data_IF_158008765120
#
_entry.id   IF_158008765120
#
_cell.length_a   1.000
_cell.length_b   1.000
_cell.length_c   1.000
_cell.angle_alpha   90.00
_cell.angle_beta   90.00
_cell.angle_gamma   90.00
#
_symmetry.space_group_name_H-M   'P 1'
#
loop_
_entity.id
_entity.type
_entity.pdbx_description
1 polymer ?
#
# COMPACT_ATOMS: atom_id res chain seq x y z
N UNK A 1 1.28 -2.66 -15.95
CA UNK A 1 0.31 -2.87 -14.47
C UNK A 1 -0.97 -2.48 -14.45
N UNK A 2 -1.90 -3.09 -14.53
CA UNK A 2 -3.04 -2.95 -14.34
C UNK A 2 -3.92 -2.74 -13.23
N UNK A 3 -4.08 -1.29 -12.76
CA UNK A 3 -4.76 -0.89 -11.45
C UNK A 3 -6.00 -0.79 -11.81
N UNK A 4 -6.66 -1.81 -11.25
CA UNK A 4 -8.33 -1.85 -11.64
C UNK A 4 -8.44 -0.70 -10.81
N UNK A 5 -9.85 -0.29 -11.55
CA UNK A 5 -11.11 0.47 -11.05
C UNK A 5 -11.55 0.07 -9.52
N UNK A 6 -11.56 -1.05 -9.51
CA UNK A 6 -11.89 -1.37 -8.55
C UNK A 6 -11.03 -1.38 -7.30
N UNK A 7 -9.72 -1.72 -7.52
CA UNK A 7 -8.58 -1.58 -6.44
C UNK A 7 -8.52 -0.39 -6.08
N UNK A 8 -8.65 1.02 -7.04
CA UNK A 8 -8.81 2.53 -6.63
C UNK A 8 -9.53 2.44 -5.60
N UNK A 9 -10.78 1.98 -5.73
CA UNK A 9 -11.96 2.25 -5.08
C UNK A 9 -12.16 1.59 -3.67
N UNK A 10 -11.77 0.08 -3.50
CA UNK A 10 -11.32 -0.12 -2.46
C UNK A 10 -10.79 0.03 -1.39
N UNK A 11 -8.78 0.82 -2.74
CA UNK A 11 -7.82 1.39 -1.57
C UNK A 11 -8.79 2.79 -0.93
N UNK A 12 -9.31 3.70 -1.45
CA UNK A 12 -10.71 4.39 -1.46
C UNK A 12 -11.27 4.51 0.14
N UNK A 13 -11.64 3.10 -0.07
CA UNK A 13 -12.65 3.02 1.19
C UNK A 13 -12.27 2.72 2.32
N UNK A 14 -10.45 2.01 2.48
CA UNK A 14 -9.53 1.85 3.54
C UNK A 14 -9.38 3.54 3.45
N UNK A 15 -9.17 4.62 3.21
CA UNK A 15 -8.46 5.89 3.35
C UNK A 15 -9.46 6.54 3.85
N UNK A 16 -10.66 6.21 3.39
CA UNK A 16 -12.07 6.44 4.15
C UNK A 16 -12.37 6.04 5.80
N UNK A 17 -11.30 4.82 6.04
CA UNK A 17 -11.78 4.89 7.27
C UNK A 17 -12.92 3.54 7.64
N UNK A 18 -13.41 3.25 6.30
CA UNK A 18 -13.86 2.40 6.35
C UNK A 18 -13.89 0.96 5.67
N UNK A 19 -13.65 0.13 6.88
CA UNK A 19 -12.80 -1.07 7.91
C UNK A 19 -13.59 -1.62 8.94
N UNK A 20 -13.83 -3.26 8.47
CA UNK A 20 -14.21 -4.41 9.63
C UNK A 20 -12.83 -4.75 10.09
N UNK A 21 -13.26 -5.60 11.11
CA UNK A 21 -12.24 -6.24 11.54
C UNK A 21 -12.68 -7.77 10.87
N UNK A 22 -11.43 -8.61 10.66
CA UNK A 22 -11.77 -9.96 9.97
C UNK A 22 -11.52 -10.96 11.39
N UNK A 23 -12.03 -12.57 11.36
CA UNK A 23 -11.83 -12.99 12.27
C UNK A 23 -10.13 -13.70 12.53
N UNK A 24 -9.15 -13.40 11.45
CA UNK A 24 -7.76 -13.62 11.14
C UNK A 24 -6.82 -11.83 12.33
N UNK A 25 -8.37 -10.97 12.83
CA UNK A 25 -7.56 -9.83 12.97
C UNK A 25 -7.10 -8.94 12.27
N UNK A 26 -6.89 -9.74 11.10
CA UNK A 26 -6.82 -8.21 9.95
C UNK A 26 -7.75 -7.27 9.55
N UNK A 27 -7.49 -5.77 9.19
CA UNK A 27 -8.69 -4.75 8.41
C UNK A 27 -9.01 -5.24 7.01
N UNK A 28 -10.54 -5.49 7.05
CA UNK A 28 -10.87 -5.63 5.09
C UNK A 28 -11.50 -4.58 5.27
N UNK A 29 -11.97 -4.18 3.63
CA UNK A 29 -13.12 -3.40 3.44
C UNK A 29 -14.67 -3.70 3.85
N UNK A 30 -15.58 -2.95 4.40
CA UNK A 30 -16.60 -2.69 5.01
C UNK A 30 -17.76 -3.12 4.00
N UNK A 31 -18.93 -4.18 3.86
CA UNK A 31 -19.75 -4.08 2.66
C UNK A 31 -20.10 -2.40 2.67
N UNK A 32 -20.99 -1.99 3.69
CA UNK A 32 -21.59 -0.35 3.19
C UNK A 32 -20.46 0.46 3.46
N UNK A 33 -20.45 1.38 2.56
CA UNK A 33 -20.04 2.77 2.51
C UNK A 33 -19.96 3.55 3.81
N UNK A 34 -19.30 3.71 4.44
CA UNK A 34 -19.49 4.55 5.38
C UNK A 34 -18.72 6.01 5.43
N UNK A 35 -19.20 6.91 5.58
CA UNK A 35 -18.42 8.12 5.52
C UNK A 35 -17.86 8.43 7.48
N UNK A 36 -16.48 8.19 7.43
CA UNK A 36 -16.44 8.68 8.82
C UNK A 36 -15.98 10.25 8.95
N UNK A 37 -17.08 10.81 9.49
CA UNK A 37 -17.10 12.41 9.41
C UNK A 37 -15.58 13.05 10.09
N UNK A 38 -15.25 12.23 11.29
CA UNK A 38 -14.28 12.78 11.82
C UNK A 38 -12.88 12.48 11.85
N UNK A 39 -12.86 12.59 10.77
CA UNK A 39 -11.17 12.28 9.94
C UNK A 39 -10.84 13.48 9.02
N UNK A 40 -10.91 15.11 8.80
CA UNK A 40 -10.67 15.73 8.19
C UNK A 40 -9.39 16.25 8.69
N UNK A 41 -8.39 15.97 9.73
CA UNK A 41 -7.36 15.77 9.99
C UNK A 41 -6.78 14.46 9.81
N UNK A 42 -7.20 13.32 9.24
CA UNK A 42 -6.75 12.16 8.77
C UNK A 42 -6.77 12.67 6.82
N UNK A 43 -7.00 13.62 6.60
CA UNK A 43 -7.13 13.67 5.00
C UNK A 43 -8.46 12.85 4.27
N UNK A 44 -9.62 12.70 5.25
CA UNK A 44 -10.62 11.98 4.66
C UNK A 44 -11.46 12.49 3.40
N UNK A 45 -11.74 14.50 3.65
CA UNK A 45 -12.30 14.73 3.27
C UNK A 45 -11.52 15.68 1.76
N UNK A 46 -9.88 15.42 1.82
CA UNK A 46 -9.40 15.54 0.58
C UNK A 46 -9.27 14.11 -0.14
N UNK A 47 -9.32 12.94 0.62
CA UNK A 47 -9.40 11.53 0.23
C UNK A 47 -10.60 11.38 -0.95
N UNK A 48 -11.98 12.41 -0.41
CA UNK A 48 -12.90 12.44 -1.13
C UNK A 48 -13.02 13.13 -2.26
N UNK A 49 -12.45 14.36 -2.11
CA UNK A 49 -13.03 15.45 -3.17
C UNK A 49 -11.63 15.34 -4.21
N UNK A 50 -10.25 14.91 -3.69
CA UNK A 50 -9.39 14.91 -5.06
C UNK A 50 -9.41 13.23 -5.59
N UNK A 51 -9.53 12.64 -4.41
CA UNK A 51 -9.51 11.34 -5.04
C UNK A 51 -7.85 10.85 -3.93
N UNK A 52 -7.47 9.70 -4.16
CA UNK A 52 -6.25 9.21 -4.32
C UNK A 52 -4.79 9.12 -5.15
N UNK A 53 -3.93 9.73 -4.95
CA UNK A 53 -2.61 9.67 -5.00
C UNK A 53 -1.87 8.43 -4.72
N UNK A 54 -1.56 7.93 -5.84
CA UNK A 54 -0.23 6.60 -6.01
C UNK A 54 0.61 7.09 -6.19
N UNK A 55 1.63 6.27 -5.40
CA UNK A 55 3.02 5.88 -6.34
C UNK A 55 3.91 4.65 -6.43
N UNK A 56 4.31 3.82 -7.50
CA UNK A 56 4.58 2.66 -7.42
C UNK A 56 6.43 2.91 -6.96
N UNK A 57 6.86 1.67 -6.91
CA UNK A 57 8.15 1.52 -6.77
C UNK A 57 8.80 0.05 -7.15
N UNK A 58 9.52 -0.28 -7.62
CA UNK A 58 10.31 -1.68 -7.80
C UNK A 58 11.05 -1.76 -6.60
N UNK A 59 10.91 -2.42 -5.94
CA UNK A 59 11.45 -3.33 -5.36
C UNK A 59 12.41 -4.70 -4.93
N UNK A 60 13.72 -4.12 -4.50
CA UNK A 60 14.85 -5.08 -4.33
C UNK A 60 14.70 -5.87 -3.25
N UNK A 61 15.07 -6.60 -2.79
CA UNK A 61 15.14 -7.80 -1.93
C UNK A 61 16.88 -9.10 -1.49
N UNK A 62 16.85 -8.84 -0.47
CA UNK A 62 18.18 -9.76 -0.12
C UNK A 62 17.67 -11.01 0.14
N UNK A 63 16.11 -11.52 0.05
CA UNK A 63 15.98 -12.62 0.07
C UNK A 63 15.87 -13.50 -1.01
N UNK A 64 15.78 -14.88 -0.78
CA UNK A 64 16.09 -15.85 -1.68
C UNK A 64 14.61 -15.97 -2.94
N UNK A 65 13.78 -15.92 -1.79
CA UNK A 65 12.27 -15.86 -2.92
C UNK A 65 11.40 -14.38 -2.69
N UNK A 66 10.32 -14.40 -3.79
CA UNK A 66 9.91 -13.14 -3.88
C UNK A 66 8.75 -13.48 -2.63
N UNK A 67 8.05 -15.39 -2.24
CA UNK A 67 7.48 -14.91 -1.26
C UNK A 67 7.98 -15.03 0.43
N UNK A 68 9.30 -15.29 0.79
CA UNK A 68 10.17 -14.56 1.74
C UNK A 68 9.44 -13.76 1.27
N UNK A 69 10.32 -12.61 0.88
CA UNK A 69 9.81 -11.34 0.83
C UNK A 69 8.64 -10.46 1.35
N UNK A 70 7.50 -11.29 0.59
CA UNK A 70 6.29 -11.06 0.88
C UNK A 70 5.97 -11.04 2.31
N UNK A 71 6.27 -12.20 3.02
CA UNK A 71 6.31 -12.69 4.25
C UNK A 71 7.08 -11.90 5.58
N UNK A 72 8.31 -11.65 5.06
CA UNK A 72 9.02 -10.37 6.03
C UNK A 72 8.80 -9.28 5.85
N UNK A 73 7.84 -8.38 4.22
CA UNK A 73 7.55 -7.29 4.24
C UNK A 73 5.85 -7.07 5.42
N UNK A 74 5.62 -8.60 5.71
CA UNK A 74 3.87 -8.31 6.25
C UNK A 74 4.61 -8.39 7.65
N UNK A 75 5.78 -9.12 8.17
CA UNK A 75 6.47 -8.78 9.67
C UNK A 75 6.83 -7.29 9.54
N UNK A 76 6.85 -6.92 8.86
CA UNK A 76 7.17 -5.29 9.10
C UNK A 76 6.04 -4.16 8.39
N UNK A 77 5.62 -4.73 8.23
CA UNK A 77 4.32 -3.63 7.90
C UNK A 77 3.06 -3.92 8.91
N UNK A 78 2.93 -5.41 9.73
CA UNK A 78 2.44 -5.25 11.45
C UNK A 78 2.97 -4.11 12.14
N UNK A 79 4.13 -4.42 12.19
CA UNK A 79 4.98 -3.24 13.18
C UNK A 79 5.17 -2.19 12.87
N UNK A 80 4.84 -1.28 11.60
CA UNK A 80 4.24 0.15 11.17
C UNK A 80 2.66 0.42 11.32
N UNK A 81 2.27 -0.58 11.01
CA UNK A 81 0.73 -0.50 11.03
C UNK A 81 -0.39 -0.79 10.93
N UNK A 82 -1.04 -1.14 10.43
CA UNK A 82 -2.40 -1.92 10.85
C UNK A 82 -2.90 -3.63 9.44
N UNK A 83 -2.38 -4.51 9.38
CA UNK A 83 -2.89 -5.09 8.26
C UNK A 83 -3.88 -4.97 7.80
N UNK A 84 -3.82 -5.25 6.18
CA UNK A 84 -5.07 -4.95 5.82
C UNK A 84 -5.16 -6.68 4.49
N UNK A 85 -7.10 -6.83 4.52
CA UNK A 85 -7.14 -7.96 3.62
C UNK A 85 -7.82 -6.72 2.35
N UNK A 86 -7.25 -7.25 1.17
CA UNK A 86 -7.77 -6.80 0.39
C UNK A 86 -8.38 -7.55 -0.57
N UNK A 87 -9.54 -7.45 -1.06
CA UNK A 87 -10.08 -8.40 -2.03
C UNK A 87 -9.75 -8.58 -3.61
N UNK A 88 -8.99 -7.59 -4.02
CA UNK A 88 -8.38 -7.25 -5.08
C UNK A 88 -6.63 -7.45 -5.21
N UNK A 89 -6.26 -7.86 -4.32
CA UNK A 89 -4.80 -8.36 -4.15
C UNK A 89 -4.58 -9.66 -2.90
N UNK A 90 -5.66 -10.37 -2.73
CA UNK A 90 -5.29 -11.14 -1.77
C UNK A 90 -3.79 -12.23 -1.19
N UNK A 91 -2.89 -12.12 -2.20
CA UNK A 91 -1.97 -12.68 -1.82
C UNK A 91 -0.81 -11.47 -1.34
N UNK A 92 -1.25 -10.30 -1.47
CA UNK A 92 -0.32 -9.71 -1.19
C UNK A 92 -0.02 -8.93 0.45
N UNK A 93 1.20 -8.38 0.73
CA UNK A 93 1.53 -7.84 2.05
C UNK A 93 0.83 -6.41 1.83
N UNK A 94 -0.22 -5.85 2.85
CA UNK A 94 -1.01 -5.17 2.97
C UNK A 94 -0.76 -4.14 4.30
N UNK A 95 -0.94 -2.90 4.43
CA UNK A 95 -0.91 -2.38 5.59
C UNK A 95 -1.47 -0.81 5.57
N UNK A 96 -2.05 -0.23 6.41
CA UNK A 96 -2.50 1.17 6.64
C UNK A 96 -1.78 1.55 7.57
N UNK A 97 -0.54 2.21 7.59
CA UNK A 97 0.40 3.19 8.06
C UNK A 97 -0.33 4.73 8.58
N UNK A 98 -0.84 5.03 9.84
CA UNK A 98 -1.16 5.85 10.27
C UNK A 98 -0.16 6.57 11.38
N UNK A 99 0.08 8.09 10.99
CA UNK A 99 0.81 8.99 12.13
C UNK A 99 0.15 9.96 12.31
N UNK A 100 0.38 10.64 13.50
CA UNK A 100 0.08 11.75 14.38
C UNK A 100 0.22 12.85 12.98
N UNK A 101 1.15 13.22 12.87
CA UNK A 101 1.47 14.31 12.12
C UNK A 101 0.87 14.40 10.74
N UNK A 102 1.48 13.19 9.55
CA UNK A 102 1.23 12.81 8.64
C UNK A 102 -0.27 11.99 8.10
N UNK A 103 -0.28 11.79 6.82
CA UNK A 103 -1.50 11.33 6.71
C UNK A 103 -1.64 9.88 6.45
N UNK A 104 -2.32 9.63 6.59
CA UNK A 104 -2.83 7.56 6.51
C UNK A 104 -2.40 7.20 4.73
N UNK A 105 -1.05 6.36 5.22
CA UNK A 105 -0.57 6.13 3.88
C UNK A 105 -1.19 4.47 3.85
N UNK A 106 -2.08 3.73 2.27
CA UNK A 106 -1.70 2.19 2.21
C UNK A 106 -0.34 1.82 1.79
N UNK A 107 0.28 0.83 2.28
CA UNK A 107 1.23 -0.02 1.53
C UNK A 107 0.60 -1.23 0.56
N UNK A 108 0.71 -1.45 -0.49
CA UNK A 108 0.16 -2.68 -0.84
C UNK A 108 1.96 -3.54 -1.33
N UNK A 109 2.41 -4.34 -1.25
CA UNK A 109 3.57 -4.93 -1.70
C UNK A 109 3.20 -6.55 -2.12
N UNK A 110 3.35 -6.28 -3.74
CA UNK A 110 2.67 -7.35 -4.40
C UNK A 110 3.36 -8.07 -5.39
N UNK A 111 3.53 -9.28 -6.14
CA UNK A 111 4.93 -9.77 -7.26
C UNK A 111 3.52 -9.28 -8.64
N UNK A 112 4.15 -9.23 -9.48
CA UNK A 112 3.82 -8.58 -10.76
C UNK A 112 4.06 -9.35 -11.78
N UNK A 113 3.51 -9.58 -12.75
CA UNK A 113 4.28 -10.63 -13.69
C UNK A 113 4.94 -8.59 -14.38
N UNK A 114 6.00 -9.28 -15.17
CA UNK A 114 6.17 -7.93 -16.41
C UNK A 114 5.57 -7.75 -17.78
N UNK A 115 5.53 -6.88 -18.12
CA UNK A 115 4.22 -6.73 -19.38
C UNK A 115 5.03 -7.54 -20.31
N UNK A 116 4.32 -7.93 -21.04
CA UNK A 116 4.52 -8.90 -22.32
C UNK A 116 5.48 -8.87 -23.61
N UNK A 117 6.10 -7.61 -23.03
CA UNK A 117 6.74 -6.65 -24.51
C UNK A 117 8.15 -7.45 -23.70
N UNK A 118 8.49 -7.62 -23.11
CA UNK A 118 9.90 -8.00 -22.63
C UNK A 118 9.83 -9.60 -22.83
N UNK A 119 9.73 -10.60 -23.84
CA UNK A 119 10.37 -11.83 -23.47
C UNK A 119 11.74 -11.78 -23.64
N UNK A 120 11.78 -12.49 -22.73
CA UNK A 120 12.52 -14.04 -22.01
C UNK A 120 13.27 -14.62 -20.84
N UNK A 121 12.78 -14.21 -20.16
CA UNK A 121 12.90 -13.95 -18.95
C UNK A 121 11.56 -13.75 -17.72
N UNK A 122 10.99 -15.08 -17.24
CA UNK A 122 9.71 -15.10 -16.55
C UNK A 122 10.36 -14.59 -15.34
N UNK A 123 10.96 -13.42 -14.37
CA UNK A 123 10.99 -12.80 -13.31
C UNK A 123 9.56 -11.96 -13.17
N UNK A 124 9.07 -12.97 -12.14
CA UNK A 124 8.15 -11.67 -11.29
C UNK A 124 8.51 -10.81 -10.67
N UNK A 125 8.22 -9.19 -10.74
CA UNK A 125 8.88 -7.56 -10.24
C UNK A 125 8.15 -7.86 -8.90
N UNK A 126 8.86 -7.64 -7.88
CA UNK A 126 7.76 -7.15 -6.75
C UNK A 126 7.51 -5.52 -6.39
N UNK A 127 6.57 -5.19 -6.65
CA UNK A 127 6.57 -4.04 -6.70
C UNK A 127 5.46 -3.77 -5.47
N UNK A 128 6.00 -2.25 -4.64
CA UNK A 128 5.25 -1.62 -3.68
C UNK A 128 4.31 -0.24 -4.25
N UNK A 129 3.39 -0.75 -3.96
CA UNK A 129 2.56 0.35 -4.04
C UNK A 129 2.05 1.41 -3.03
N UNK A 130 2.41 2.13 -2.88
CA UNK A 130 1.98 3.29 -1.83
C UNK A 130 0.74 4.16 -2.14
N UNK A 131 -0.16 4.45 -1.51
CA UNK A 131 -1.70 5.06 -1.67
C UNK A 131 -1.93 6.18 -0.46
N UNK A 132 -2.43 7.14 -0.84
CA UNK A 132 -2.55 8.44 0.28
C UNK A 132 -3.58 9.15 -0.20
N UNK A 133 -4.23 9.61 0.57
CA UNK A 133 -5.52 11.05 -0.46
C UNK A 133 -4.59 12.18 -0.69
N UNK A 134 -5.14 12.84 -1.78
CA UNK A 134 -4.43 13.40 -2.87
C UNK A 134 -4.41 15.08 -2.05
N UNK A 135 -3.05 15.56 -1.63
CA UNK A 135 -2.88 16.65 -1.25
C UNK A 135 -1.37 17.15 -1.77
N UNK A 136 -1.23 18.41 -1.32
CA UNK A 136 0.01 19.14 -1.77
C UNK A 136 1.30 18.57 -0.86
N UNK A 137 1.37 17.65 0.57
CA UNK A 137 2.05 17.61 1.50
C UNK A 137 2.22 15.66 1.05
N UNK A 138 1.10 14.75 0.14
CA UNK A 138 0.93 13.54 -0.06
C UNK A 138 2.47 12.86 -0.09
N UNK A 139 3.30 13.84 -0.99
CA UNK A 139 4.51 12.82 -0.97
C UNK A 139 5.01 12.49 -0.03
N UNK A 140 5.24 13.77 0.83
CA UNK A 140 6.05 13.08 2.48
C UNK A 140 5.62 11.84 3.06
N UNK A 141 4.38 12.46 3.38
CA UNK A 141 3.77 11.25 4.41
C UNK A 141 3.73 9.35 3.69
N UNK A 142 3.78 9.47 1.89
CA UNK A 142 4.36 8.43 1.48
C UNK A 142 5.85 8.17 1.70
N UNK A 143 6.68 8.85 1.64
CA UNK A 143 8.25 9.00 1.74
C UNK A 143 8.61 8.54 3.35
N UNK A 144 8.27 8.89 3.94
CA UNK A 144 8.29 8.35 5.48
C UNK A 144 7.60 7.05 5.89
N UNK A 145 6.10 6.51 5.25
CA UNK A 145 5.87 5.15 5.39
C UNK A 145 6.49 4.57 4.80
N UNK A 146 7.46 4.90 3.84
CA UNK A 146 8.22 3.74 2.72
C UNK A 146 10.01 3.95 3.69
N UNK A 147 10.15 5.19 4.33
CA UNK A 147 11.04 5.02 5.05
C UNK A 147 11.12 4.28 6.75
N UNK A 148 9.57 4.13 7.05
CA UNK A 148 9.62 2.96 8.29
C UNK A 148 9.18 1.90 7.71
N UNK A 149 8.66 1.41 6.33
CA UNK A 149 9.08 0.07 5.89
C UNK A 149 10.49 -0.62 5.85
N UNK A 150 11.36 0.30 5.27
CA UNK A 150 13.05 0.20 5.06
C UNK A 150 13.32 -0.01 6.18
N UNK A 151 13.41 0.83 6.87
CA UNK A 151 13.90 0.39 8.90
C UNK A 151 13.87 -0.66 9.50
N UNK A 152 12.55 -0.84 9.14
CA UNK A 152 11.97 -1.79 10.28
C UNK A 152 12.20 -3.65 9.38
N UNK A 153 12.33 -3.62 8.28
CA UNK A 153 12.97 -4.55 7.55
C UNK A 153 14.71 -4.80 7.73
N UNK A 154 15.18 -4.00 8.42
CA UNK A 154 16.45 -3.85 8.19
C UNK A 154 16.78 -3.56 7.26
N UNK A 155 16.68 -2.68 6.42
CA UNK A 155 17.12 -2.37 4.85
C UNK A 155 17.23 -3.51 4.00
N UNK A 156 16.46 -4.92 4.47
CA UNK A 156 16.72 -6.02 3.46
C UNK A 156 15.80 -5.43 2.08
N UNK A 157 14.87 -4.87 2.14
CA UNK A 157 13.58 -4.59 1.34
C UNK A 157 13.51 -3.23 1.03
N UNK A 158 14.59 -3.26 -0.19
CA UNK A 158 14.33 -1.35 -0.94
C UNK A 158 14.11 -1.10 -1.68
N UNK A 159 13.33 0.06 -2.21
CA UNK A 159 13.30 0.70 -3.06
C UNK A 159 14.70 0.46 -4.66
N UNK A 160 14.42 0.36 -5.69
CA UNK A 160 15.24 0.24 -6.56
C UNK A 160 15.05 1.05 -7.33
N UNK A 161 13.88 1.14 -8.24
CA UNK A 161 12.79 2.23 -9.54
C UNK A 161 11.72 2.93 -8.71
N UNK A 162 11.57 4.10 -8.94
CA UNK A 162 10.05 4.84 -9.07
C UNK A 162 9.42 5.33 -10.61
N UNK A 163 8.99 4.42 -11.26
CA UNK A 163 8.29 4.59 -12.53
C UNK A 163 8.09 6.48 -12.11
N UNK A 164 7.70 6.96 -13.14
CA UNK A 164 7.04 8.42 -13.35
C UNK A 164 5.50 8.08 -12.65
N UNK A 165 5.23 9.28 -12.05
CA UNK A 165 4.00 9.54 -11.31
C UNK A 165 2.83 9.63 -12.55
N UNK A 166 1.83 9.05 -12.39
CA UNK A 166 0.76 9.48 -13.18
C UNK A 166 -0.19 9.96 -12.47
#
# INVERSE_FOLDING_TARGET
MNDSKERKHEIKKVLLNNLVLTDDKRLAVGPDFRITLWGVGDGAGATMVLGVKKKAYLMESEYTSNTQTIYKATEAMKDIGRLLKLEEAPDSASALVRHVFFRPVVLVLEEVPVNEEEIEASHNELVLSAYCGRAPLAGLSIKHALSKLEKTSGGKIKRYYAPKEE
#
